data_IF_038788963133
#
_entry.id   IF_038788963133
#
_cell.length_a   1.000
_cell.length_b   1.000
_cell.length_c   1.000
_cell.angle_alpha   90.00
_cell.angle_beta   90.00
_cell.angle_gamma   90.00
#
_symmetry.space_group_name_H-M   'P 1'
#
loop_
_entity.id
_entity.type
_entity.pdbx_description
1 polymer ?
#
# COMPACT_ATOMS: atom_id res chain seq x y z
N UNK A 1 -6.16 -17.48 -22.81
CA UNK A 1 -7.65 -17.56 -22.14
C UNK A 1 -7.59 -15.61 -21.81
N UNK A 2 -8.40 -14.93 -22.12
CA UNK A 2 -9.32 -13.68 -22.05
C UNK A 2 -9.10 -13.31 -20.72
N UNK A 3 -8.37 -12.34 -20.53
CA UNK A 3 -7.88 -12.12 -18.96
C UNK A 3 -9.57 -10.98 -18.72
N UNK A 4 -9.99 -11.63 -17.06
CA UNK A 4 -11.03 -10.91 -16.76
C UNK A 4 -10.55 -9.10 -15.50
N UNK A 5 -10.46 -8.19 -16.24
CA UNK A 5 -9.36 -7.09 -14.94
C UNK A 5 -11.23 -6.80 -14.62
N UNK A 6 -10.96 -6.74 -13.28
CA UNK A 6 -11.79 -6.47 -11.94
C UNK A 6 -11.14 -5.07 -11.37
N UNK A 7 -12.37 -4.12 -11.16
CA UNK A 7 -11.55 -3.38 -10.38
C UNK A 7 -11.77 -2.70 -9.07
N UNK A 8 -11.11 -2.03 -8.10
CA UNK A 8 -12.04 -1.19 -7.36
C UNK A 8 -11.96 0.20 -6.60
N UNK A 9 -12.63 0.98 -6.44
CA UNK A 9 -12.26 2.55 -5.94
C UNK A 9 -11.56 2.31 -4.26
N UNK A 10 -10.09 3.50 -4.60
CA UNK A 10 -9.98 2.87 -3.43
C UNK A 10 -9.72 4.55 -2.64
N UNK A 11 -10.25 4.62 -1.82
CA UNK A 11 -10.24 5.70 -0.74
C UNK A 11 -9.05 6.13 -0.14
N UNK A 12 -8.87 7.25 0.52
CA UNK A 12 -7.53 8.09 1.77
C UNK A 12 -8.50 8.32 2.71
N UNK A 13 -8.03 7.91 4.38
CA UNK A 13 -8.94 8.21 5.07
C UNK A 13 -8.39 9.48 5.77
N UNK A 14 -9.02 10.52 6.16
CA UNK A 14 -8.43 11.69 6.47
C UNK A 14 -7.70 11.52 7.93
N UNK A 15 -8.14 10.98 8.93
CA UNK A 15 -7.40 10.99 10.30
C UNK A 15 -6.17 9.54 10.99
N UNK A 16 -6.90 8.61 10.05
CA UNK A 16 -5.91 7.78 9.65
C UNK A 16 -4.46 7.53 8.90
N UNK A 17 -4.57 8.55 7.66
CA UNK A 17 -4.20 8.39 6.67
C UNK A 17 -4.13 7.21 5.82
N UNK A 18 -4.66 6.04 6.87
CA UNK A 18 -4.82 4.73 5.81
C UNK A 18 -5.79 4.79 4.34
N UNK A 19 -5.44 3.77 3.48
CA UNK A 19 -6.25 3.17 2.60
C UNK A 19 -7.43 2.42 2.51
N UNK A 20 -8.62 2.17 2.00
CA UNK A 20 -9.82 1.55 1.71
C UNK A 20 -10.33 1.18 0.44
N UNK A 21 -10.23 -0.14 0.20
CA UNK A 21 -10.89 -0.10 -0.81
C UNK A 21 -12.47 -0.81 -1.18
N UNK A 22 -13.35 -0.70 -2.11
CA UNK A 22 -14.53 -1.05 -1.81
C UNK A 22 -14.70 -2.86 -2.83
N UNK A 23 -15.68 -3.27 -2.32
CA UNK A 23 -16.20 -4.80 -2.85
C UNK A 23 -17.51 -5.16 -2.16
N UNK A 24 -18.66 -5.55 -2.99
CA UNK A 24 -19.68 -6.19 -2.50
C UNK A 24 -19.47 -8.02 -1.86
N UNK A 25 -20.39 -8.13 -0.81
CA UNK A 25 -20.29 -9.25 -0.33
C UNK A 25 -21.92 -9.48 -0.29
N UNK A 26 -22.01 -10.91 0.23
CA UNK A 26 -23.17 -11.70 0.61
C UNK A 26 -24.07 -12.03 -0.60
N UNK A 27 -25.25 -12.44 -0.19
CA UNK A 27 -26.65 -12.48 -0.97
C UNK A 27 -28.00 -12.23 -0.22
N UNK A 28 -28.36 -11.37 -0.23
CA UNK A 28 -28.46 -9.79 -1.53
C UNK A 28 -26.47 -9.19 -1.15
N UNK A 29 -26.09 -8.95 -2.40
CA UNK A 29 -24.91 -8.15 -2.47
C UNK A 29 -25.37 -6.73 -1.80
N UNK A 30 -23.90 -6.78 -1.37
CA UNK A 30 -24.04 -5.47 0.15
C UNK A 30 -22.22 -4.65 -0.15
N UNK A 31 -22.55 -3.48 -0.28
CA UNK A 31 -21.19 -2.95 -0.39
C UNK A 31 -20.56 -2.98 1.17
N UNK A 32 -19.28 -3.30 1.05
CA UNK A 32 -18.22 -3.27 1.84
C UNK A 32 -17.40 -2.41 2.18
N UNK A 33 -16.92 -1.50 2.98
CA UNK A 33 -15.23 -0.88 2.88
C UNK A 33 -14.40 -1.43 3.54
N UNK A 34 -13.02 -2.02 3.11
CA UNK A 34 -12.52 -2.54 3.38
C UNK A 34 -10.97 -2.12 3.55
N UNK A 35 -10.38 -1.90 4.82
CA UNK A 35 -8.89 -1.40 5.01
C UNK A 35 -8.43 -2.42 3.85
N UNK A 36 -7.12 -1.55 3.04
CA UNK A 36 -6.50 -2.25 2.08
C UNK A 36 -4.97 -2.63 2.70
N UNK A 37 -4.76 -4.06 2.76
CA UNK A 37 -3.73 -4.16 3.42
C UNK A 37 -2.97 -5.30 2.19
N UNK A 38 -1.91 -4.74 1.48
CA UNK A 38 -1.02 -5.13 0.83
C UNK A 38 0.32 -6.53 1.41
N UNK A 39 0.33 -6.44 3.04
CA UNK A 39 1.23 -7.53 3.64
C UNK A 39 0.24 -8.85 4.25
N UNK A 40 -1.31 -8.21 4.46
CA UNK A 40 -1.74 -9.69 5.27
C UNK A 40 -2.28 -10.66 4.58
N UNK A 41 -2.32 -11.54 4.90
CA UNK A 41 -2.28 -13.01 4.77
C UNK A 41 -4.00 -13.35 4.27
N UNK A 42 -4.55 -13.26 5.23
CA UNK A 42 -6.42 -13.70 4.99
C UNK A 42 -7.10 -12.43 5.26
N UNK A 43 -7.99 -12.25 4.15
CA UNK A 43 -9.10 -11.05 4.44
C UNK A 43 -9.72 -11.49 5.30
N UNK A 44 -10.92 -10.20 6.19
CA UNK A 44 -11.57 -10.79 6.99
C UNK A 44 -12.97 -9.60 7.03
N UNK A 45 -13.74 -10.23 7.99
CA UNK A 45 -14.93 -9.24 7.96
C UNK A 45 -15.14 -9.24 9.60
N UNK A 46 -16.05 -7.85 9.79
CA UNK A 46 -16.83 -7.99 11.05
C UNK A 46 -17.91 -9.31 10.59
N UNK A 47 -18.04 -9.69 11.40
CA UNK A 47 -19.28 -11.25 11.50
C UNK A 47 -20.31 -11.00 12.35
N UNK A 48 -20.74 -10.11 12.92
CA UNK A 48 -21.16 -9.82 14.29
C UNK A 48 -22.72 -10.02 14.00
N UNK A 49 -22.57 -9.26 12.99
CA UNK A 49 -24.62 -9.30 12.53
C UNK A 49 -23.98 -9.49 10.58
N UNK A 50 -23.75 -10.75 10.67
CA UNK A 50 -23.71 -11.33 9.25
C UNK A 50 -25.09 -11.86 8.86
N UNK A 51 -25.57 -11.48 7.23
CA UNK A 51 -26.50 -12.23 7.12
C UNK A 51 -26.86 -12.24 5.54
N UNK A 52 -26.96 -13.59 5.29
CA UNK A 52 -26.53 -13.56 3.80
C UNK A 52 -27.02 -15.09 3.50
N UNK A 53 -27.44 -15.19 2.07
CA UNK A 53 -28.69 -16.63 1.60
C UNK A 53 -27.59 -17.55 1.15
N UNK A 54 -25.82 -17.15 0.81
CA UNK A 54 -25.36 -17.98 0.04
C UNK A 54 -24.06 -18.72 1.21
N UNK A 55 -23.88 -17.74 2.34
CA UNK A 55 -22.96 -18.15 2.92
C UNK A 55 -22.80 -19.81 3.68
N UNK A 56 -21.26 -20.25 4.11
CA UNK A 56 -21.65 -21.66 3.97
C UNK A 56 -20.21 -21.43 5.07
N UNK A 57 -20.20 -22.27 5.90
CA UNK A 57 -19.03 -22.61 6.72
C UNK A 57 -18.25 -23.59 6.52
N UNK A 58 -16.92 -23.85 7.08
CA UNK A 58 -16.54 -24.78 6.30
C UNK A 58 -15.72 -25.62 7.38
N UNK A 59 -15.66 -26.94 7.36
CA UNK A 59 -15.67 -27.91 7.86
C UNK A 59 -14.13 -27.80 7.89
N UNK A 60 -13.50 -28.16 9.41
CA UNK A 60 -11.97 -29.00 9.80
C UNK A 60 -11.30 -29.23 9.02
N UNK A 61 -12.11 -30.79 8.24
CA UNK A 61 -11.34 -31.59 7.86
C UNK A 61 -11.44 -32.00 6.11
N UNK A 62 -11.82 -30.52 5.85
CA UNK A 62 -11.95 -29.93 4.20
C UNK A 62 -10.31 -30.11 3.80
N UNK A 63 -10.47 -30.52 2.25
CA UNK A 63 -9.29 -30.01 1.80
C UNK A 63 -8.93 -28.48 1.45
N UNK A 64 -10.41 -27.77 1.57
CA UNK A 64 -9.76 -26.29 1.74
C UNK A 64 -8.98 -25.74 3.17
N UNK A 65 -9.56 -25.82 4.16
CA UNK A 65 -9.36 -25.55 5.29
C UNK A 65 -7.51 -26.19 5.64
N UNK A 66 -7.21 -27.23 5.33
CA UNK A 66 -5.85 -28.25 5.49
C UNK A 66 -5.32 -27.21 4.11
N UNK A 67 -5.48 -26.79 2.91
CA UNK A 67 -4.97 -25.89 2.27
C UNK A 67 -4.47 -24.63 2.69
N UNK A 68 -5.71 -24.17 3.82
CA UNK A 68 -5.52 -22.53 4.36
C UNK A 68 -4.23 -22.84 5.51
N UNK A 69 -3.75 -24.11 6.03
CA UNK A 69 -2.66 -23.93 6.81
C UNK A 69 -2.93 -23.50 7.97
N UNK A 70 -4.25 -23.51 8.82
CA UNK A 70 -4.49 -22.39 9.51
C UNK A 70 -4.35 -23.20 11.27
N UNK A 71 -4.33 -24.86 10.93
CA UNK A 71 -4.20 -25.95 12.23
C UNK A 71 -5.13 -25.91 13.37
N UNK A 72 -6.01 -25.38 13.07
CA UNK A 72 -7.21 -24.46 14.69
C UNK A 72 -8.17 -25.23 13.85
N UNK A 73 -9.16 -25.74 15.11
CA UNK A 73 -10.38 -26.15 14.37
C UNK A 73 -11.42 -25.76 15.59
N UNK A 74 -12.49 -25.19 15.67
CA UNK A 74 -13.57 -24.43 16.42
C UNK A 74 -14.23 -25.98 16.97
N UNK A 75 -15.38 -25.30 17.85
CA UNK A 75 -16.41 -25.88 18.36
C UNK A 75 -17.37 -24.46 18.89
N UNK A 76 -18.74 -24.70 18.65
CA UNK A 76 -19.50 -23.39 19.46
C UNK A 76 -20.47 -24.06 19.69
N UNK A 77 -20.89 -23.88 21.23
CA UNK A 77 -21.89 -24.06 21.72
C UNK A 77 -23.17 -23.40 22.05
N UNK A 78 -23.70 -22.60 20.84
CA UNK A 78 -24.40 -21.75 20.68
C UNK A 78 -25.32 -22.42 19.56
N UNK A 79 -26.61 -21.64 19.55
CA UNK A 79 -27.37 -21.74 18.03
C UNK A 79 -26.31 -21.50 16.94
N UNK A 80 -26.64 -22.45 16.03
CA UNK A 80 -25.32 -22.38 14.20
C UNK A 80 -25.67 -20.87 14.14
N UNK A 81 -24.97 -20.33 13.69
CA UNK A 81 -24.31 -19.02 12.82
C UNK A 81 -23.31 -18.81 12.33
N UNK A 82 -23.28 -17.69 11.36
CA UNK A 82 -21.86 -17.28 10.51
C UNK A 82 -20.62 -17.30 11.42
N UNK A 83 -20.60 -17.21 12.61
CA UNK A 83 -20.02 -17.22 13.98
C UNK A 83 -19.93 -18.07 14.64
N UNK A 84 -20.78 -19.59 14.31
CA UNK A 84 -20.53 -20.13 15.48
C UNK A 84 -20.91 -21.96 15.01
N UNK A 85 -20.45 -22.58 14.53
CA UNK A 85 -19.99 -23.43 13.74
C UNK A 85 -19.55 -24.78 14.61
N UNK A 86 -19.50 -26.09 14.56
CA UNK A 86 -18.65 -26.97 15.26
C UNK A 86 -17.65 -27.92 14.12
N UNK A 87 -17.03 -28.26 14.84
CA UNK A 87 -15.92 -28.71 13.66
C UNK A 87 -15.22 -27.60 12.49
N UNK A 88 -15.61 -26.16 13.44
CA UNK A 88 -15.29 -25.10 12.11
C UNK A 88 -13.93 -25.18 11.94
N UNK A 89 -13.27 -24.33 10.85
CA UNK A 89 -12.21 -24.34 10.23
C UNK A 89 -11.79 -23.01 10.96
N UNK A 90 -11.05 -22.90 11.22
CA UNK A 90 -10.79 -21.11 12.19
C UNK A 90 -9.75 -20.83 11.49
N UNK A 91 -8.99 -19.45 11.49
CA UNK A 91 -7.99 -18.76 11.40
C UNK A 91 -7.97 -17.51 12.75
N UNK A 92 -6.67 -17.02 12.17
CA UNK A 92 -6.01 -16.00 13.26
C UNK A 92 -6.39 -14.34 12.98
N UNK A 93 -7.21 -14.00 12.40
CA UNK A 93 -7.11 -12.66 11.60
C UNK A 93 -6.58 -11.41 12.47
N UNK A 94 -5.45 -10.63 11.83
CA UNK A 94 -4.84 -9.88 12.50
C UNK A 94 -5.35 -8.33 11.99
N UNK A 95 -5.34 -7.66 12.46
CA UNK A 95 -5.24 -5.79 12.62
C UNK A 95 -3.89 -5.56 12.31
N UNK A 96 -3.11 -5.25 11.12
CA UNK A 96 -1.90 -4.82 10.96
C UNK A 96 -1.65 -4.04 11.52
N UNK A 97 -2.65 -2.77 11.77
CA UNK A 97 -2.19 -1.31 12.26
C UNK A 97 -2.38 -1.38 14.38
N UNK A 98 -2.95 -2.54 14.67
CA UNK A 98 -2.66 -2.34 16.04
C UNK A 98 -2.08 -3.36 16.61
N UNK A 99 -2.03 -4.60 15.97
CA UNK A 99 -0.99 -5.61 16.13
C UNK A 99 -2.14 -6.78 17.00
N UNK A 100 -3.45 -6.41 16.80
CA UNK A 100 -4.13 -7.55 17.53
C UNK A 100 -4.61 -8.70 16.91
N UNK A 101 -4.87 -9.38 17.40
CA UNK A 101 -5.63 -10.62 16.60
C UNK A 101 -6.61 -11.46 17.76
N UNK A 102 -7.55 -12.12 16.80
CA UNK A 102 -8.14 -12.95 17.05
C UNK A 102 -8.34 -14.02 16.68
N UNK A 103 -9.67 -15.42 17.04
CA UNK A 103 -9.50 -16.49 16.35
C UNK A 103 -10.91 -15.94 16.12
N UNK A 104 -11.04 -16.67 14.72
CA UNK A 104 -12.29 -16.80 13.61
C UNK A 104 -12.38 -17.65 12.91
N UNK A 105 -13.86 -18.01 12.37
CA UNK A 105 -14.50 -19.25 11.48
C UNK A 105 -14.63 -18.74 10.16
N UNK A 106 -13.64 -19.56 9.42
CA UNK A 106 -13.26 -19.05 8.29
C UNK A 106 -14.73 -19.47 7.22
N UNK A 107 -15.04 -18.29 6.90
CA UNK A 107 -16.82 -18.83 5.77
C UNK A 107 -16.34 -18.87 3.58
N UNK A 108 -16.91 -19.35 3.43
CA UNK A 108 -17.66 -19.14 1.67
C UNK A 108 -18.47 -17.86 2.16
N UNK A 109 -18.28 -17.19 1.04
CA UNK A 109 -19.55 -16.14 0.99
C UNK A 109 -18.85 -15.31 -0.80
N UNK A 110 -20.66 -14.97 -1.60
CA UNK A 110 -20.13 -14.95 -2.90
C UNK A 110 -19.72 -13.34 -2.82
N UNK A 111 -18.46 -13.07 -3.32
CA UNK A 111 -18.06 -11.78 -3.45
C UNK A 111 -17.98 -11.27 -4.80
N UNK A 112 -17.98 -9.63 -4.85
CA UNK A 112 -18.24 -9.72 -6.74
C UNK A 112 -17.57 -7.83 -6.37
N UNK A 113 -16.71 -7.41 -7.64
CA UNK A 113 -16.06 -6.60 -8.03
C UNK A 113 -16.48 -6.11 -9.29
N UNK A 114 -16.81 -5.05 -9.90
CA UNK A 114 -16.69 -4.71 -11.11
C UNK A 114 -15.88 -5.41 -12.37
N UNK A 115 -16.26 -5.67 -13.38
CA UNK A 115 -14.71 -5.58 -14.72
C UNK A 115 -14.51 -4.05 -15.07
N UNK A 116 -13.55 -4.28 -15.41
CA UNK A 116 -12.92 -3.14 -16.33
C UNK A 116 -12.23 -3.38 -17.55
N UNK A 117 -12.33 -2.32 -18.79
CA UNK A 117 -11.83 -2.15 -19.98
C UNK A 117 -10.55 -1.59 -19.42
N UNK A 118 -9.69 -1.29 -18.86
CA UNK A 118 -8.80 -0.24 -17.97
C UNK A 118 -9.18 0.89 -17.87
N UNK A 119 -10.70 1.54 -18.83
CA UNK A 119 -11.11 3.03 -18.47
C UNK A 119 -11.98 3.16 -17.40
N UNK A 120 -12.98 2.50 -17.65
CA UNK A 120 -14.24 2.36 -16.95
C UNK A 120 -14.86 1.13 -15.99
N UNK A 121 -15.72 2.03 -15.17
CA UNK A 121 -16.05 0.76 -14.55
C UNK A 121 -17.25 -0.27 -15.68
N UNK A 122 -17.33 -1.85 -15.12
CA UNK A 122 -18.43 -2.46 -16.01
C UNK A 122 -19.32 -2.80 -15.20
N UNK A 123 -20.03 -4.25 -15.48
CA UNK A 123 -20.89 -5.14 -14.93
C UNK A 123 -20.10 -5.58 -13.97
N UNK A 124 -20.93 -6.13 -12.76
CA UNK A 124 -20.14 -6.85 -11.66
C UNK A 124 -20.12 -8.27 -12.38
N UNK A 125 -18.76 -8.66 -11.74
CA UNK A 125 -18.28 -10.30 -12.32
C UNK A 125 -18.37 -10.88 -10.40
N UNK A 126 -19.03 -12.10 -10.37
CA UNK A 126 -19.54 -12.94 -8.67
C UNK A 126 -17.89 -13.42 -8.71
N UNK A 127 -17.61 -14.00 -7.61
CA UNK A 127 -16.75 -14.95 -7.20
C UNK A 127 -17.42 -15.62 -5.76
N UNK A 128 -17.90 -16.69 -6.29
CA UNK A 128 -19.49 -17.41 -5.46
C UNK A 128 -18.81 -18.12 -3.95
N UNK A 129 -17.69 -18.59 -4.48
CA UNK A 129 -16.97 -19.68 -3.10
C UNK A 129 -16.05 -18.48 -2.77
N UNK A 130 -15.76 -17.22 -2.58
CA UNK A 130 -14.69 -16.51 -1.98
C UNK A 130 -14.72 -16.77 -0.42
N UNK A 131 -13.50 -17.10 0.00
CA UNK A 131 -12.98 -17.86 1.55
C UNK A 131 -12.74 -16.14 2.05
N UNK A 132 -13.31 -16.60 3.42
CA UNK A 132 -12.57 -15.13 3.94
C UNK A 132 -12.73 -15.49 5.93
N UNK A 133 -12.19 -14.83 6.25
CA UNK A 133 -12.12 -15.14 7.79
C UNK A 133 -13.27 -14.17 8.43
N UNK A 134 -13.64 -14.30 9.24
CA UNK A 134 -14.49 -14.09 10.39
C UNK A 134 -14.09 -13.31 11.59
N UNK A 135 -14.41 -11.70 11.87
CA UNK A 135 -13.54 -11.80 12.70
C UNK A 135 -14.70 -10.67 14.09
N UNK A 136 -14.09 -10.27 15.20
CA UNK A 136 -14.67 -10.02 15.97
C UNK A 136 -14.49 -8.30 16.01
N UNK A 137 -15.50 -7.15 16.62
CA UNK A 137 -15.59 -5.57 15.82
C UNK A 137 -14.06 -5.09 16.68
N UNK A 138 -13.47 -5.84 17.82
CA UNK A 138 -12.58 -5.03 18.47
C UNK A 138 -11.47 -5.23 17.40
N UNK A 139 -10.88 -5.94 16.06
CA UNK A 139 -10.22 -6.06 15.18
C UNK A 139 -10.26 -4.88 14.14
N UNK A 140 -11.81 -3.99 14.60
CA UNK A 140 -11.93 -2.43 14.18
C UNK A 140 -11.08 -1.60 14.27
N UNK A 141 -10.44 -1.57 15.71
CA UNK A 141 -10.15 -0.53 16.12
C UNK A 141 -8.69 -0.39 15.34
N UNK A 142 -8.49 1.11 15.82
CA UNK A 142 -7.79 2.14 14.65
C UNK A 142 -7.74 2.01 13.48
N UNK A 143 -8.46 1.43 12.42
CA UNK A 143 -8.95 1.29 11.34
C UNK A 143 -9.55 2.18 10.72
N UNK A 144 -9.87 3.16 9.73
CA UNK A 144 -10.18 3.95 9.36
C UNK A 144 -11.78 3.99 9.55
N UNK A 145 -12.63 4.93 9.88
CA UNK A 145 -13.88 4.77 10.37
C UNK A 145 -14.75 4.47 9.62
N UNK A 146 -15.94 3.29 9.48
CA UNK A 146 -16.95 2.74 8.63
C UNK A 146 -16.06 1.70 7.60
N UNK A 147 -15.03 1.17 7.71
CA UNK A 147 -14.46 -0.10 6.86
C UNK A 147 -15.25 -1.38 8.07
N UNK A 148 -15.40 -2.59 7.17
CA UNK A 148 -16.14 -3.66 7.75
C UNK A 148 -14.97 -4.89 7.51
N UNK A 149 -14.07 -4.40 7.70
CA UNK A 149 -13.11 -5.62 7.48
C UNK A 149 -12.00 -5.13 6.89
N UNK A 150 -11.03 -6.03 6.59
CA UNK A 150 -9.34 -6.14 5.88
C UNK A 150 -9.47 -6.69 4.76
N UNK A 151 -9.50 -6.24 3.25
CA UNK A 151 -8.65 -7.22 2.25
C UNK A 151 -7.14 -6.98 2.61
N UNK A 152 -6.63 -8.57 2.53
CA UNK A 152 -5.83 -8.95 2.53
C UNK A 152 -5.20 -9.33 0.61
N UNK A 153 -4.16 -8.07 0.48
CA UNK A 153 -3.33 -8.47 -0.92
C UNK A 153 -2.07 -9.02 -0.86
N UNK A 154 -1.80 -9.56 0.06
CA UNK A 154 -0.54 -10.73 0.17
C UNK A 154 -0.22 -11.94 -0.62
N UNK A 155 0.79 -12.53 -0.32
CA UNK A 155 1.27 -13.67 -1.54
C UNK A 155 1.04 -14.88 -0.87
N UNK A 156 -0.56 -15.33 -0.65
CA UNK A 156 -0.82 -15.82 0.37
C UNK A 156 -2.00 -16.55 -0.89
N UNK A 157 -1.70 -17.74 -1.25
CA UNK A 157 -3.19 -18.87 -2.20
C UNK A 157 -4.22 -18.23 -1.86
N UNK A 158 -4.87 -17.86 -0.39
CA UNK A 158 -6.05 -17.66 -0.57
C UNK A 158 -6.49 -15.77 -0.02
N UNK A 159 -5.28 -14.95 -0.84
CA UNK A 159 -5.56 -14.29 -0.38
C UNK A 159 -6.19 -13.36 -1.61
N UNK A 160 -7.06 -11.99 -1.18
CA UNK A 160 -7.77 -11.44 -1.93
C UNK A 160 -7.69 -11.29 -3.98
N UNK A 161 -6.53 -11.00 -3.69
CA UNK A 161 -5.85 -11.12 -5.39
C UNK A 161 -5.80 -12.70 -6.07
N UNK A 162 -5.32 -13.51 -4.90
CA UNK A 162 -5.13 -15.29 -5.25
C UNK A 162 -6.74 -15.70 -5.60
N UNK A 163 -7.41 -15.55 -4.82
CA UNK A 163 -8.87 -16.12 -4.84
C UNK A 163 -9.59 -15.91 -6.16
N UNK A 164 -9.48 -14.26 -6.90
CA UNK A 164 -10.05 -13.69 -7.80
C UNK A 164 -9.41 -14.30 -9.05
N UNK A 165 -7.80 -14.48 -9.22
CA UNK A 165 -7.00 -14.99 -10.05
C UNK A 165 -7.85 -16.62 -10.44
N UNK A 166 -7.77 -17.18 -9.43
CA UNK A 166 -8.48 -18.77 -9.57
C UNK A 166 -9.72 -18.70 -9.84
N UNK A 167 -10.78 -17.84 -9.62
CA UNK A 167 -11.96 -17.67 -9.77
C UNK A 167 -12.44 -17.74 -11.16
N UNK A 168 -11.16 -16.67 -12.15
CA UNK A 168 -11.41 -16.56 -13.59
C UNK A 168 -10.08 -16.90 -14.11
N UNK A 169 -9.45 -17.92 -14.12
CA UNK A 169 -8.64 -18.67 -14.77
C UNK A 169 -7.52 -17.27 -15.52
N UNK A 170 -7.56 -16.25 -14.26
CA UNK A 170 -6.65 -15.48 -14.79
C UNK A 170 -5.31 -14.88 -13.89
N UNK A 171 -4.30 -14.13 -14.53
CA UNK A 171 -3.32 -13.89 -14.11
C UNK A 171 -3.49 -13.52 -13.03
N UNK A 172 -2.55 -13.99 -11.91
CA UNK A 172 -2.66 -13.35 -10.48
C UNK A 172 -1.43 -12.40 -10.44
N UNK A 173 -1.88 -11.02 -10.57
CA UNK A 173 -1.63 -9.85 -10.69
C UNK A 173 -2.57 -8.76 -10.35
N UNK A 174 -1.93 -8.31 -9.70
CA UNK A 174 -2.42 -6.51 -9.47
C UNK A 174 -1.76 -5.34 -9.91
N UNK A 175 -2.56 -4.28 -9.68
CA UNK A 175 -2.06 -2.66 -9.64
C UNK A 175 -2.71 -1.97 -8.93
N UNK A 176 -2.03 -0.94 -7.84
CA UNK A 176 -2.45 -0.34 -7.19
C UNK A 176 -2.44 1.73 -7.35
N UNK A 177 -3.06 2.30 -7.96
CA UNK A 177 -2.99 3.70 -7.68
C UNK A 177 -3.72 4.79 -6.54
N UNK A 178 -3.02 4.24 -5.42
CA UNK A 178 -2.92 5.38 -4.03
C UNK A 178 -3.30 6.64 -4.35
N UNK A 179 -4.91 7.23 -3.60
CA UNK A 179 -4.89 8.32 -3.89
C UNK A 179 -3.72 9.49 -3.17
N UNK A 180 -4.11 10.63 -3.43
CA UNK A 180 -2.85 11.34 -2.92
C UNK A 180 -3.42 12.02 -2.00
N UNK A 181 -4.72 13.09 -1.88
CA UNK A 181 -5.44 13.17 -0.81
C UNK A 181 -6.92 12.68 -0.87
N UNK A 182 -7.59 12.54 0.57
CA UNK A 182 -9.16 12.46 0.66
C UNK A 182 -9.90 12.47 0.40
N UNK A 183 -10.03 13.55 -0.59
CA UNK A 183 -10.86 14.17 -1.70
C UNK A 183 -10.62 13.67 -3.16
N UNK A 184 -9.86 12.96 -3.42
CA UNK A 184 -9.48 12.26 -4.70
C UNK A 184 -9.62 10.32 -4.60
N UNK A 185 -9.98 9.62 -5.86
CA UNK A 185 -9.99 8.77 -5.44
C UNK A 185 -8.77 7.86 -6.08
N UNK A 186 -8.64 6.88 -5.73
CA UNK A 186 -7.44 6.02 -6.05
C UNK A 186 -8.49 4.68 -6.86
N UNK A 187 -7.35 3.86 -7.29
CA UNK A 187 -8.05 2.66 -8.09
C UNK A 187 -6.94 1.46 -7.56
N UNK A 188 -7.83 0.16 -7.68
CA UNK A 188 -7.17 -1.31 -7.37
C UNK A 188 -7.69 -2.02 -8.68
N UNK A 189 -6.83 -2.54 -9.55
CA UNK A 189 -7.09 -3.43 -10.49
C UNK A 189 -6.20 -4.86 -10.07
N UNK A 190 -7.34 -5.43 -10.64
CA UNK A 190 -7.26 -7.48 -10.80
C UNK A 190 -7.02 -7.80 -11.73
N UNK A 191 -6.30 -9.09 -12.13
CA UNK A 191 -6.12 -9.79 -13.07
C UNK A 191 -5.74 -9.08 -14.50
N UNK A 192 -4.57 -8.39 -14.20
CA UNK A 192 -4.48 -7.84 -15.73
C UNK A 192 -3.10 -6.81 -15.30
N UNK A 193 -2.23 -7.05 -16.61
CA UNK A 193 -1.05 -6.38 -16.82
C UNK A 193 -1.50 -4.88 -17.15
N UNK A 194 -2.64 -4.79 -17.81
CA UNK A 194 -3.07 -3.55 -18.23
C UNK A 194 -3.83 -3.79 -19.34
N UNK A 195 -4.22 -2.55 -20.21
CA UNK A 195 -3.66 -1.62 -20.34
C UNK A 195 -4.82 -0.50 -18.72
N UNK A 196 -3.80 -0.11 -18.27
CA UNK A 196 -4.49 1.27 -17.31
C UNK A 196 -4.35 2.64 -17.58
N UNK A 197 -5.87 2.65 -18.02
CA UNK A 197 -6.00 4.55 -19.13
C UNK A 197 -5.87 5.63 -17.77
N UNK A 198 -5.51 6.29 -17.39
CA UNK A 198 -5.49 7.56 -16.89
C UNK A 198 -5.85 8.78 -17.73
N UNK A 199 -6.49 9.73 -17.15
CA UNK A 199 -6.62 11.33 -18.13
C UNK A 199 -5.35 11.43 -18.07
N UNK A 200 -5.46 12.14 -20.03
CA UNK A 200 -6.66 12.72 -20.62
C UNK A 200 -6.54 11.12 -21.73
N UNK A 201 -6.31 10.25 -21.03
CA UNK A 201 -6.32 8.84 -22.14
C UNK A 201 -4.50 7.62 -22.03
N UNK A 202 -3.77 8.24 -21.56
CA UNK A 202 -2.68 7.34 -21.00
C UNK A 202 -2.67 6.31 -20.70
N UNK A 203 -2.13 5.18 -21.30
CA UNK A 203 -1.61 3.87 -20.86
C UNK A 203 -0.64 3.66 -19.91
N UNK A 204 -0.74 3.93 -18.27
CA UNK A 204 0.23 3.70 -17.67
C UNK A 204 0.94 3.02 -17.97
N UNK A 205 0.59 1.82 -17.83
CA UNK A 205 1.34 0.46 -17.74
C UNK A 205 2.38 0.17 -18.90
N UNK A 206 2.67 0.82 -19.64
CA UNK A 206 3.36 0.94 -20.69
C UNK A 206 4.52 1.92 -20.13
N UNK A 207 4.50 2.61 -18.30
CA UNK A 207 5.33 3.29 -18.20
C UNK A 207 5.85 2.87 -16.58
N UNK A 208 5.76 1.48 -16.67
CA UNK A 208 6.07 0.59 -15.55
C UNK A 208 7.75 0.76 -15.07
N UNK A 209 8.02 0.52 -14.15
CA UNK A 209 9.52 0.12 -14.15
C UNK A 209 9.29 -0.99 -13.20
N UNK A 210 10.20 -1.92 -13.57
CA UNK A 210 10.14 -3.19 -12.86
C UNK A 210 11.66 -3.56 -11.73
N UNK A 211 11.19 -3.99 -10.67
CA UNK A 211 12.44 -4.49 -9.67
C UNK A 211 12.00 -5.92 -9.24
N UNK A 212 12.59 -6.90 -9.07
CA UNK A 212 12.59 -7.99 -8.47
C UNK A 212 11.96 -7.83 -6.88
N UNK A 213 10.11 -8.93 -6.99
CA UNK A 213 9.74 -8.95 -5.40
C UNK A 213 11.00 -10.43 -4.78
N UNK A 214 11.33 -9.88 -3.79
CA UNK A 214 12.45 -10.45 -3.03
C UNK A 214 11.36 -10.81 -1.66
N UNK A 215 12.10 -12.61 -1.40
CA UNK A 215 10.67 -13.28 -0.46
C UNK A 215 11.44 -12.93 0.95
N UNK A 216 11.57 -12.81 1.96
CA UNK A 216 11.75 -12.49 3.41
C UNK A 216 11.10 -14.39 4.22
N UNK A 217 12.25 -14.89 4.50
CA UNK A 217 12.02 -16.41 5.30
C UNK A 217 10.57 -16.20 6.06
N UNK A 218 10.41 -15.12 7.07
CA UNK A 218 9.54 -15.17 7.79
C UNK A 218 9.05 -13.80 8.28
N UNK A 219 7.64 -14.03 8.29
CA UNK A 219 6.60 -13.27 8.53
C UNK A 219 6.46 -11.64 9.45
N UNK A 220 6.46 -10.96 9.17
CA UNK A 220 6.15 -10.05 10.25
C UNK A 220 5.02 -10.00 10.94
N UNK A 221 3.93 -11.16 11.61
CA UNK A 221 2.59 -11.71 11.82
C UNK A 221 2.83 -11.49 13.48
N UNK A 222 1.84 -11.28 13.92
CA UNK A 222 1.56 -11.46 15.47
C UNK A 222 2.02 -13.29 15.80
N UNK A 223 0.93 -13.69 15.27
CA UNK A 223 0.93 -14.69 14.90
C UNK A 223 2.60 -15.59 13.90
N UNK A 224 3.53 -16.93 14.59
CA UNK A 224 4.14 -17.12 13.69
C UNK A 224 4.09 -18.24 12.76
N UNK A 225 3.71 -18.50 11.39
CA UNK A 225 3.61 -19.17 10.77
C UNK A 225 4.96 -20.05 10.00
N UNK A 226 4.96 -21.01 10.08
CA UNK A 226 6.43 -22.17 9.35
C UNK A 226 6.61 -22.22 7.86
N UNK A 227 6.07 -20.23 6.99
CA UNK A 227 6.60 -20.44 5.90
C UNK A 227 6.83 -18.80 5.45
N UNK A 228 7.08 -18.59 4.42
CA UNK A 228 7.73 -17.82 4.12
C UNK A 228 6.53 -15.99 4.24
N UNK A 229 7.26 -14.88 4.19
CA UNK A 229 6.59 -13.93 4.55
C UNK A 229 5.31 -13.46 3.19
N UNK A 230 4.17 -13.66 3.76
CA UNK A 230 3.16 -13.03 2.81
C UNK A 230 3.74 -11.60 2.08
N UNK A 231 4.48 -10.68 2.52
CA UNK A 231 4.90 -9.23 2.11
C UNK A 231 5.26 -8.68 1.01
N UNK A 232 5.36 -7.83 0.89
CA UNK A 232 6.03 -7.44 -0.46
C UNK A 232 7.52 -6.79 0.38
N UNK A 233 8.46 -7.39 0.04
CA UNK A 233 9.86 -6.77 -0.42
C UNK A 233 10.58 -6.58 -1.96
N UNK A 234 11.31 -5.44 -1.92
CA UNK A 234 12.59 -4.95 -2.67
C UNK A 234 13.31 -4.82 -2.75
N UNK A 235 14.70 -4.88 -3.77
CA UNK A 235 16.27 -4.87 -3.33
C UNK A 235 16.59 -3.17 -3.19
N UNK A 236 16.21 -2.92 -2.02
CA UNK A 236 17.16 -1.25 -2.49
C UNK A 236 18.24 -1.50 -2.04
N UNK A 237 19.28 -0.88 -2.75
CA UNK A 237 20.86 -0.92 -2.65
C UNK A 237 21.91 0.52 -2.02
N UNK A 238 20.97 1.48 -2.09
CA UNK A 238 20.99 2.58 -1.41
C UNK A 238 19.86 3.39 -1.97
N UNK A 239 20.15 4.60 -1.24
CA UNK A 239 19.51 6.20 -0.73
C UNK A 239 20.08 6.91 -1.07
N UNK A 240 19.55 8.06 -2.35
CA UNK A 240 19.86 9.04 -2.41
C UNK A 240 19.30 10.26 -2.23
N UNK A 241 20.34 11.82 -1.80
CA UNK A 241 19.60 12.81 -1.96
C UNK A 241 19.69 13.93 -2.46
N UNK A 242 18.74 14.56 -3.32
CA UNK A 242 19.52 15.60 -4.52
C UNK A 242 20.70 15.42 -5.04
N UNK A 243 20.62 13.39 -5.78
CA UNK A 243 21.37 12.75 -6.45
C UNK A 243 23.05 12.19 -5.97
N UNK A 244 22.82 13.07 -4.71
CA UNK A 244 23.90 12.08 -3.78
C UNK A 244 23.81 11.02 -2.58
N UNK A 245 24.49 9.97 -2.88
CA UNK A 245 24.12 8.61 -2.04
C UNK A 245 24.49 9.11 -0.89
N UNK A 246 24.20 8.55 -0.01
CA UNK A 246 24.24 8.91 2.31
C UNK A 246 24.73 7.48 2.33
N UNK A 247 25.40 7.96 3.27
CA UNK A 247 26.48 6.90 3.87
C UNK A 247 25.29 5.96 5.03
N UNK A 248 24.95 4.85 4.16
CA UNK A 248 23.82 3.39 4.74
C UNK A 248 24.92 2.20 5.18
N UNK A 249 24.72 1.47 6.51
CA UNK A 249 25.25 0.33 6.55
C UNK A 249 24.96 -0.49 5.73
N UNK A 250 25.25 -1.28 4.76
CA UNK A 250 24.25 -2.27 3.30
C UNK A 250 23.64 -3.50 3.93
N UNK A 251 23.79 -3.52 5.06
CA UNK A 251 23.57 -5.13 5.66
C UNK A 251 22.14 -4.89 6.44
N UNK A 252 22.01 -3.04 6.62
CA UNK A 252 20.04 -3.37 6.60
C UNK A 252 19.71 -3.28 5.70
N UNK A 253 20.07 -2.79 4.53
CA UNK A 253 19.19 -3.18 3.15
C UNK A 253 18.77 -4.35 2.73
N UNK A 254 19.74 -5.27 3.04
CA UNK A 254 19.48 -6.65 2.47
C UNK A 254 19.04 -7.84 3.55
N UNK A 255 18.29 -8.75 3.01
CA UNK A 255 17.30 -9.28 4.05
C UNK A 255 18.60 -10.89 4.32
N UNK A 256 18.34 -10.39 5.73
CA UNK A 256 19.37 -11.78 6.20
C UNK A 256 18.66 -13.02 6.23
N UNK A 257 18.91 -13.96 5.54
CA UNK A 257 17.89 -15.42 4.94
C UNK A 257 17.83 -16.19 6.41
N UNK A 258 18.85 -15.96 7.57
CA UNK A 258 18.78 -17.04 8.79
C UNK A 258 18.15 -16.45 9.47
N UNK A 259 17.98 -15.00 10.05
CA UNK A 259 17.13 -14.04 11.01
C UNK A 259 15.79 -13.38 10.57
N UNK A 260 15.62 -12.81 8.98
CA UNK A 260 14.84 -12.84 8.58
C UNK A 260 14.76 -11.05 8.44
N UNK A 261 16.25 -10.49 9.29
CA UNK A 261 15.82 -9.19 9.84
C UNK A 261 16.39 -8.44 8.63
N UNK A 262 15.96 -6.87 8.11
CA UNK A 262 16.55 -6.17 7.43
C UNK A 262 15.53 -6.26 5.81
N UNK A 263 16.09 -5.69 4.89
CA UNK A 263 15.13 -5.38 3.68
C UNK A 263 14.52 -3.93 3.56
N UNK A 264 13.76 -4.21 2.59
CA UNK A 264 12.83 -3.20 2.31
C UNK A 264 11.31 -3.41 1.79
N UNK A 265 10.08 -3.49 2.60
CA UNK A 265 8.93 -3.76 2.48
C UNK A 265 8.11 -2.84 2.12
N UNK A 266 6.99 -2.78 1.13
CA UNK A 266 6.29 -2.18 0.41
C UNK A 266 5.02 -2.35 1.59
N UNK A 267 4.45 -1.53 2.38
CA UNK A 267 3.02 -1.68 3.44
C UNK A 267 2.11 -0.64 2.99
N UNK A 268 0.81 -0.70 3.07
CA UNK A 268 -0.44 0.15 3.01
C UNK A 268 -0.62 0.18 4.84
N UNK A 269 -0.43 -0.72 5.55
CA UNK A 269 -0.92 -0.75 6.90
C UNK A 269 0.10 0.25 7.70
N UNK A 270 0.77 1.01 7.21
CA UNK A 270 1.72 2.09 7.93
C UNK A 270 1.99 3.62 6.52
N UNK A 271 1.03 4.78 7.70
CA UNK A 271 0.97 5.69 6.58
C UNK A 271 2.06 6.65 5.98
N UNK A 272 3.53 6.23 6.77
CA UNK A 272 4.33 6.74 6.33
C UNK A 272 5.34 5.69 6.25
N UNK A 273 6.70 6.32 5.39
CA UNK A 273 7.83 5.54 5.37
C UNK A 273 8.81 5.40 6.80
N UNK A 274 8.78 4.13 7.14
CA UNK A 274 9.48 3.95 8.60
C UNK A 274 10.94 3.11 8.17
N UNK A 275 11.95 4.34 8.79
CA UNK A 275 13.52 4.22 8.66
C UNK A 275 14.22 3.47 9.79
N UNK A 276 14.53 2.25 9.78
CA UNK A 276 15.92 2.10 10.99
C UNK A 276 16.46 3.16 11.37
N UNK A 277 16.77 3.33 12.62
CA UNK A 277 16.64 4.56 13.35
C UNK A 277 18.34 5.30 12.67
N UNK A 278 19.18 4.27 12.37
CA UNK A 278 20.55 4.87 11.73
C UNK A 278 20.12 5.48 10.49
N UNK A 279 19.61 4.49 9.53
CA UNK A 279 18.97 5.37 7.99
C UNK A 279 18.25 6.55 8.31
N UNK A 280 17.65 6.02 9.24
CA UNK A 280 16.72 7.72 9.71
C UNK A 280 17.39 8.95 9.74
N UNK A 281 18.52 8.81 10.44
CA UNK A 281 19.66 10.01 11.33
C UNK A 281 20.29 10.25 9.79
N UNK A 282 20.98 9.44 8.89
CA UNK A 282 21.77 9.85 8.01
C UNK A 282 20.81 10.80 6.79
N UNK A 283 19.46 9.66 6.91
CA UNK A 283 18.59 10.90 5.40
C UNK A 283 18.34 11.99 5.67
N UNK A 284 18.01 12.36 6.93
CA UNK A 284 17.08 13.40 7.63
C UNK A 284 18.64 14.61 7.61
N UNK A 285 19.71 13.76 7.81
CA UNK A 285 20.23 14.99 8.32
C UNK A 285 20.82 15.58 6.87
N UNK A 286 21.10 14.51 5.70
CA UNK A 286 21.33 14.80 4.50
C UNK A 286 19.96 15.55 3.67
N UNK A 287 18.72 15.42 4.14
CA UNK A 287 18.12 15.91 3.63
C UNK A 287 17.72 17.69 4.19
N UNK A 288 18.12 17.73 5.41
CA UNK A 288 18.19 18.93 5.70
C UNK A 288 19.20 19.94 5.30
N UNK A 289 20.56 19.02 4.64
CA UNK A 289 21.80 19.96 4.22
C UNK A 289 21.24 20.17 2.93
N UNK A 290 20.67 19.21 2.26
CA UNK A 290 20.00 19.43 0.92
C UNK A 290 19.22 21.05 0.76
N UNK A 291 18.10 20.53 1.48
CA UNK A 291 17.31 21.66 1.87
C UNK A 291 17.44 23.07 1.73
N UNK A 292 18.78 22.84 2.82
CA UNK A 292 18.98 24.38 3.12
C UNK A 292 20.15 25.38 1.86
N UNK A 293 20.85 24.04 1.20
CA UNK A 293 21.98 24.45 0.03
C UNK A 293 20.46 24.81 -1.19
N UNK A 294 19.83 24.86 -1.23
CA UNK A 294 17.95 24.88 -2.01
C UNK A 294 17.83 25.93 -1.65
N UNK A 295 17.84 26.66 -0.57
CA UNK A 295 17.28 27.65 0.05
C UNK A 295 15.77 27.04 0.42
N UNK A 296 15.27 26.06 0.09
CA UNK A 296 14.01 25.62 0.60
C UNK A 296 13.47 26.59 2.08
N UNK A 297 12.65 27.21 1.70
CA UNK A 297 11.69 27.97 3.05
C UNK A 297 10.79 27.25 3.62
N UNK A 298 10.61 26.97 5.06
CA UNK A 298 10.09 26.21 6.14
C UNK A 298 8.30 27.14 5.70
N UNK A 299 7.31 25.93 4.93
CA UNK A 299 6.11 26.84 5.40
C UNK A 299 6.07 26.93 6.81
N UNK A 300 5.27 27.81 7.62
CA UNK A 300 5.12 28.07 8.68
C UNK A 300 3.57 27.62 8.98
N UNK A 301 3.48 26.13 9.68
CA UNK A 301 2.01 26.08 10.38
C UNK A 301 1.02 27.66 10.41
N UNK A 302 0.22 28.26 9.66
CA UNK A 302 -0.82 29.06 10.23
C UNK A 302 -1.47 28.42 11.41
N UNK A 303 -0.84 29.09 12.41
CA UNK A 303 -1.56 29.06 14.17
C UNK A 303 -2.90 29.77 13.68
N UNK A 304 -4.16 28.98 14.27
CA UNK A 304 -5.09 29.71 14.46
C UNK A 304 -4.56 30.61 15.93
N UNK A 305 -4.87 31.87 15.25
CA UNK A 305 -4.60 32.47 16.60
C UNK A 305 -5.12 32.43 17.99
N UNK A 306 -4.66 32.72 18.97
CA UNK A 306 -4.76 33.03 20.30
C UNK A 306 -4.16 34.10 20.98
N UNK A 307 -4.59 35.06 21.26
CA UNK A 307 -4.26 36.67 21.13
C UNK A 307 -3.81 36.47 22.48
N UNK A 308 -2.78 37.59 22.59
CA UNK A 308 -2.49 38.92 22.95
C UNK A 308 -1.47 37.65 24.06
N UNK A 309 0.40 38.72 24.26
CA UNK A 309 0.61 39.65 24.47
C UNK A 309 2.54 39.50 24.16
N UNK A 310 2.72 40.86 23.95
CA UNK A 310 4.39 40.80 23.84
C UNK A 310 5.59 39.96 25.40
N UNK A 311 6.72 39.71 25.38
CA UNK A 311 8.26 40.12 25.51
C UNK A 311 8.81 39.37 24.95
N UNK A 312 10.14 40.21 24.97
CA UNK A 312 11.48 39.94 24.09
C UNK A 312 12.08 39.05 23.78
N UNK A 313 13.46 39.05 22.96
CA UNK A 313 14.27 38.57 22.99
C UNK A 313 14.80 37.40 23.52
N UNK A 314 15.58 36.14 23.27
CA UNK A 314 16.75 35.82 23.08
C UNK A 314 17.11 34.60 22.01
N UNK A 315 18.32 34.39 21.59
CA UNK A 315 19.14 33.46 21.34
C UNK A 315 18.63 32.16 21.43
N UNK A 316 18.49 31.31 21.20
CA UNK A 316 19.38 30.06 21.62
C UNK A 316 19.02 28.77 19.77
N UNK A 317 19.78 28.35 19.18
CA UNK A 317 20.17 27.54 18.30
C UNK A 317 19.61 26.29 18.89
N UNK A 318 18.53 25.43 18.61
CA UNK A 318 17.61 24.61 19.02
C UNK A 318 18.32 23.65 17.75
N UNK A 319 18.59 22.72 18.36
CA UNK A 319 18.90 21.89 17.16
C UNK A 319 17.65 20.90 17.05
N UNK A 320 17.00 20.45 15.83
CA UNK A 320 15.95 19.55 15.55
C UNK A 320 15.62 18.23 16.41
N UNK A 321 15.05 18.35 16.83
CA UNK A 321 14.65 16.88 17.79
C UNK A 321 14.28 15.82 16.74
N UNK A 322 14.50 14.77 16.88
CA UNK A 322 14.10 13.75 16.16
C UNK A 322 12.08 13.39 15.81
N UNK A 323 11.73 14.08 16.42
CA UNK A 323 10.08 14.17 16.45
C UNK A 323 9.60 15.15 15.18
N UNK A 324 10.65 16.37 14.87
CA UNK A 324 10.71 17.14 14.12
C UNK A 324 11.26 16.55 12.74
N UNK A 325 12.01 16.23 12.87
CA UNK A 325 12.71 15.21 11.37
C UNK A 325 12.01 14.50 11.24
N UNK A 326 11.34 13.64 11.72
CA UNK A 326 10.27 12.54 10.88
C UNK A 326 8.60 13.47 10.89
N UNK A 327 8.53 14.47 11.42
CA UNK A 327 7.57 15.49 11.32
C UNK A 327 7.56 16.39 9.95
N UNK A 328 9.12 16.99 9.12
CA UNK A 328 9.48 16.99 8.22
C UNK A 328 9.65 15.73 6.73
N UNK A 329 10.42 14.82 7.27
CA UNK A 329 10.40 14.61 6.11
C UNK A 329 9.00 13.58 5.62
N UNK A 330 7.86 14.10 6.28
CA UNK A 330 6.23 13.28 6.02
C UNK A 330 5.75 14.87 4.89
N UNK A 331 6.95 15.75 4.73
CA UNK A 331 6.23 17.13 3.59
C UNK A 331 7.84 17.20 3.04
N UNK A 332 8.40 16.75 2.45
CA UNK A 332 9.20 17.05 1.53
C UNK A 332 8.61 16.57 0.08
N UNK A 333 8.83 17.92 -0.85
CA UNK A 333 8.88 18.21 -2.13
C UNK A 333 9.62 17.39 -3.33
N UNK A 334 9.62 16.60 -4.15
CA UNK A 334 10.08 16.06 -5.36
C UNK A 334 10.69 17.12 -6.61
N UNK A 335 11.94 16.49 -7.34
CA UNK A 335 12.28 16.83 -8.10
C UNK A 335 12.58 16.42 -9.67
N UNK A 336 12.02 16.84 -11.09
CA UNK A 336 11.78 16.12 -11.81
C UNK A 336 13.65 15.05 -12.52
N UNK A 337 12.72 14.33 -13.42
CA UNK A 337 13.36 13.05 -14.09
C UNK A 337 14.20 13.63 -15.40
N UNK A 338 14.40 14.44 -15.40
CA UNK A 338 15.34 14.52 -16.97
C UNK A 338 16.66 14.62 -17.60
N UNK A 339 17.07 14.33 -15.94
CA UNK A 339 19.09 13.96 -15.52
C UNK A 339 19.52 12.91 -15.42
N UNK A 340 18.71 11.64 -15.08
CA UNK A 340 19.30 10.43 -14.19
C UNK A 340 20.45 9.84 -15.77
N UNK A 341 21.76 9.34 -15.42
CA UNK A 341 22.13 8.71 -16.71
C UNK A 341 21.39 7.05 -16.07
N UNK A 342 21.25 6.47 -17.46
CA UNK A 342 20.98 4.96 -17.74
C UNK A 342 22.24 4.63 -17.61
N UNK A 343 23.34 3.74 -16.98
CA UNK A 343 23.46 2.47 -16.27
C UNK A 343 23.57 2.07 -15.21
N UNK A 344 23.17 0.88 -15.04
CA UNK A 344 23.49 0.09 -14.06
C UNK A 344 22.63 0.07 -12.60
N UNK A 345 21.74 -1.43 -12.35
CA UNK A 345 21.59 -2.23 -11.01
C UNK A 345 20.84 -0.85 -10.20
N UNK A 346 20.20 0.33 -10.54
CA UNK A 346 19.81 0.97 -9.13
C UNK A 346 18.29 1.01 -9.42
N UNK A 347 17.57 0.38 -8.60
CA UNK A 347 15.93 0.87 -8.70
C UNK A 347 16.11 1.82 -7.86
N UNK A 348 15.53 3.03 -8.42
CA UNK A 348 15.03 4.36 -7.80
C UNK A 348 13.55 3.91 -7.42
N UNK A 349 13.01 3.59 -6.48
CA UNK A 349 11.96 4.41 -5.86
C UNK A 349 11.49 5.06 -5.59
N UNK A 350 10.70 5.97 -6.88
CA UNK A 350 9.65 7.51 -6.70
C UNK A 350 8.90 7.25 -5.23
N UNK A 351 8.91 7.42 -4.15
CA UNK A 351 7.60 7.66 -3.08
C UNK A 351 7.48 9.23 -3.32
N UNK A 352 6.09 8.97 -4.43
CA UNK A 352 5.56 9.91 -4.62
C UNK A 352 4.10 10.39 -3.27
N UNK A 353 4.76 11.20 -2.90
CA UNK A 353 3.94 12.16 -1.79
C UNK A 353 2.87 13.18 -2.39
N UNK A 354 2.06 13.44 -1.76
CA UNK A 354 0.73 14.20 -2.32
C UNK A 354 0.48 15.76 -3.13
N UNK A 355 1.46 16.01 -3.20
CA UNK A 355 2.12 17.12 -4.12
C UNK A 355 2.55 16.83 -5.48
N UNK A 356 3.17 15.27 -5.76
CA UNK A 356 4.22 15.24 -6.73
C UNK A 356 3.64 14.76 -7.81
N UNK A 357 1.84 14.81 -8.26
CA UNK A 357 1.57 14.82 -9.60
C UNK A 357 0.60 15.99 -10.36
N UNK A 358 0.27 16.65 -9.24
CA UNK A 358 -0.65 17.96 -9.27
C UNK A 358 -0.18 18.88 -9.94
N UNK A 359 1.15 18.86 -9.74
CA UNK A 359 1.85 20.60 -9.92
C UNK A 359 3.04 20.58 -11.02
N UNK A 360 3.17 19.27 -11.16
CA UNK A 360 3.77 18.61 -12.64
C UNK A 360 3.38 18.95 -14.35
N UNK A 361 2.53 19.36 -14.30
CA UNK A 361 2.04 19.49 -15.56
C UNK A 361 0.90 20.75 -15.78
N UNK A 362 0.27 21.17 -14.84
CA UNK A 362 -0.94 22.71 -15.20
C UNK A 362 -0.35 23.80 -15.31
N UNK A 363 0.73 23.91 -14.75
CA UNK A 363 1.22 25.68 -14.48
C UNK A 363 2.31 26.20 -14.89
N UNK A 364 3.31 25.16 -15.02
CA UNK A 364 4.56 25.59 -16.09
C UNK A 364 4.59 25.27 -16.81
N UNK A 365 3.96 24.28 -17.49
CA UNK A 365 3.97 24.09 -19.71
C UNK A 365 3.07 24.99 -20.13
N UNK A 366 2.57 26.09 -19.85
CA UNK A 366 1.90 27.14 -20.55
C UNK A 366 2.84 27.92 -20.44
N UNK A 367 3.54 28.24 -18.78
CA UNK A 367 4.46 29.60 -18.69
C UNK A 367 5.54 29.64 -19.62
N UNK A 368 5.92 28.02 -19.58
CA UNK A 368 7.25 27.68 -20.59
C UNK A 368 7.34 27.78 -22.21
N UNK A 369 5.86 27.70 -22.45
CA UNK A 369 6.34 27.55 -24.08
C UNK A 369 5.68 29.08 -24.80
N UNK A 370 4.80 29.80 -23.30
CA UNK A 370 5.52 31.38 -23.80
C UNK A 370 6.64 32.12 -23.90
N UNK A 371 7.23 32.09 -22.74
CA UNK A 371 8.66 32.44 -23.25
C UNK A 371 10.03 32.06 -23.36
N UNK A 372 10.01 30.36 -24.42
CA UNK A 372 10.42 29.70 -24.84
C UNK A 372 10.15 29.90 -26.55
N UNK A 373 9.85 30.07 -26.98
CA UNK A 373 9.50 30.69 -28.10
C UNK A 373 10.57 32.03 -29.14
N UNK A 374 11.31 32.44 -28.11
CA UNK A 374 12.47 33.52 -28.84
C UNK A 374 13.63 33.59 -28.09
N UNK A 375 14.55 32.77 -28.42
CA UNK A 375 15.92 32.89 -27.65
C UNK A 375 16.56 32.09 -28.65
N UNK A 376 17.86 32.19 -29.30
CA UNK A 376 19.20 31.29 -30.08
C UNK A 376 20.12 31.02 -29.02
N UNK A 377 20.30 29.27 -29.11
CA UNK A 377 21.63 28.64 -29.23
C UNK A 377 22.17 28.78 -28.22
N UNK A 378 22.70 27.60 -27.72
CA UNK A 378 23.43 26.67 -28.37
C UNK A 378 23.45 25.19 -27.19
N UNK A 379 23.91 23.89 -28.10
CA UNK A 379 23.82 22.29 -27.85
C UNK A 379 25.39 21.87 -27.77
N UNK A 380 25.66 21.33 -26.82
CA UNK A 380 27.23 21.17 -27.61
C UNK A 380 27.18 19.58 -27.12
N UNK A 381 28.11 19.19 -28.05
CA UNK A 381 28.11 17.50 -29.18
C UNK A 381 28.14 16.48 -27.93
N UNK A 382 27.99 15.31 -28.21
CA UNK A 382 27.76 14.18 -27.60
C UNK A 382 29.50 13.69 -28.25
N UNK A 383 30.13 12.73 -27.08
CA UNK A 383 31.29 11.93 -27.54
C UNK A 383 31.01 10.88 -26.79
N UNK A 384 30.76 9.62 -27.12
CA UNK A 384 30.96 8.22 -27.18
C UNK A 384 32.95 7.57 -26.94
N UNK A 385 33.18 6.93 -26.09
CA UNK A 385 33.48 4.91 -26.62
C UNK A 385 32.44 4.47 -26.19
N UNK A 386 32.10 3.06 -26.44
CA UNK A 386 32.87 2.23 -27.53
C UNK A 386 33.43 1.07 -26.98
N UNK A 387 32.16 -0.21 -27.24
CA UNK A 387 32.52 -1.62 -27.09
C UNK A 387 31.22 -1.73 -26.24
#
# INVERSE_FOLDING_TARGET
MAEQPLFSPIHKDNSTKLFSMQAFLQTPLRLKNLFLDLGATYTWFDCSNYTSSTYQNIHYDTTVCLQLDTLISGNCFEPPSPTCFNDSCECFPENSVTRQVDIGDILLDTLALPKTDGKNPGKLALIPEFEFSCAKPKLLAGLPAGVNGLAALGRFNFSFPAQISKAFSSPFVFAICAPSTPSANGVAVFNSFGPYFFLPGIDVSKLLTYTPLLLKPFGDTVIGYNRPSDEYFVGVTGIRVNGKPIPINQTLLGINQTTGLGGTKISTSTPYTMLQTSIFKTFTAAFKAAANALHLKRKGFGGVAAGRASLRSDKRKRGMSVTEAANLAKKAPCYAADSAPMHGDVVTVYYLGSEGCKKLLEDDMEAWLQENTKGSRRRFEVIGPGW
#
